data_IF_568059706096
#
_entry.id   IF_568059706096
#
_cell.length_a   1.000
_cell.length_b   1.000
_cell.length_c   1.000
_cell.angle_alpha   90.00
_cell.angle_beta   90.00
_cell.angle_gamma   90.00
#
_symmetry.space_group_name_H-M   'P 1'
#
loop_
_entity.id
_entity.type
_entity.pdbx_description
1 polymer ?
#
# COMPACT_ATOMS: atom_id res chain seq x y z
N UNK A 1 17.37 -11.42 -13.66
CA UNK A 1 17.23 -12.63 -14.10
C UNK A 1 19.11 -12.69 -13.64
N UNK A 2 19.46 -13.86 -14.73
CA UNK A 2 21.01 -13.88 -14.45
C UNK A 2 21.43 -12.38 -15.00
N UNK A 3 21.99 -10.99 -13.98
CA UNK A 3 22.42 -10.11 -14.12
C UNK A 3 23.48 -9.46 -15.68
N UNK A 4 24.11 -10.82 -15.78
CA UNK A 4 25.00 -10.90 -16.53
C UNK A 4 24.24 -11.12 -17.80
N UNK A 5 23.62 -11.98 -17.78
CA UNK A 5 22.83 -12.03 -19.39
C UNK A 5 21.59 -11.03 -19.30
N UNK A 6 21.35 -10.58 -18.82
CA UNK A 6 20.53 -9.07 -19.18
C UNK A 6 20.83 -8.12 -19.67
N UNK A 7 22.20 -7.74 -19.11
CA UNK A 7 23.29 -6.82 -19.55
C UNK A 7 24.44 -7.08 -21.12
N UNK A 8 24.51 -8.36 -21.51
CA UNK A 8 24.45 -9.00 -22.28
C UNK A 8 23.11 -8.78 -23.72
N UNK A 9 21.97 -9.21 -23.13
CA UNK A 9 20.85 -8.99 -23.82
C UNK A 9 20.50 -7.30 -24.56
N UNK A 10 20.81 -6.41 -23.59
CA UNK A 10 20.81 -5.32 -23.40
C UNK A 10 22.20 -4.34 -24.75
N UNK A 11 22.90 -5.23 -24.38
CA UNK A 11 23.74 -4.84 -25.44
C UNK A 11 23.57 -5.31 -27.41
N UNK A 12 23.08 -6.65 -27.01
CA UNK A 12 22.64 -7.03 -28.28
C UNK A 12 21.35 -6.19 -28.75
N UNK A 13 20.35 -5.63 -27.73
CA UNK A 13 19.33 -4.90 -28.37
C UNK A 13 19.88 -3.75 -28.53
N UNK A 14 20.75 -3.07 -28.50
CA UNK A 14 21.53 -2.06 -28.64
C UNK A 14 21.91 -2.33 -30.30
N UNK A 15 23.03 -3.09 -30.34
CA UNK A 15 23.59 -3.07 -31.63
C UNK A 15 22.77 -3.30 -32.23
N UNK A 16 21.46 -3.84 -32.13
CA UNK A 16 20.40 -4.50 -33.74
C UNK A 16 19.77 -3.24 -33.45
N UNK A 17 19.26 -2.10 -32.72
CA UNK A 17 18.82 -1.00 -32.94
C UNK A 17 19.78 0.10 -33.53
N UNK A 18 21.34 0.06 -33.38
CA UNK A 18 22.02 0.53 -34.61
C UNK A 18 21.77 0.00 -35.77
N UNK A 19 22.25 -1.19 -36.21
CA UNK A 19 22.13 -1.73 -37.53
C UNK A 19 20.80 -1.34 -38.01
N UNK A 20 19.59 -1.37 -37.35
CA UNK A 20 18.33 -0.96 -38.48
C UNK A 20 18.70 0.61 -38.87
N UNK A 21 19.16 1.04 -37.78
CA UNK A 21 18.46 2.52 -38.08
C UNK A 21 20.04 2.84 -39.53
N UNK A 22 21.14 2.20 -39.48
CA UNK A 22 21.89 2.21 -40.40
C UNK A 22 21.50 1.71 -41.52
N UNK A 23 20.46 0.54 -41.86
CA UNK A 23 19.40 0.25 -42.69
C UNK A 23 18.54 1.30 -43.23
N UNK A 24 18.04 1.93 -42.58
CA UNK A 24 17.12 3.07 -42.43
C UNK A 24 18.17 4.26 -43.32
N UNK A 25 19.04 4.87 -43.43
CA UNK A 25 19.69 5.75 -44.14
C UNK A 25 20.29 5.36 -45.43
N UNK A 26 20.44 3.87 -45.38
CA UNK A 26 20.80 3.23 -46.67
C UNK A 26 19.24 3.05 -47.77
N UNK A 27 18.43 3.25 -46.96
CA UNK A 27 16.93 2.93 -48.23
C UNK A 27 16.34 4.42 -48.48
N UNK A 28 16.14 4.93 -50.07
CA UNK A 28 15.68 5.82 -50.76
C UNK A 28 14.47 6.38 -50.26
N UNK A 29 14.79 7.39 -49.73
CA UNK A 29 13.36 8.66 -48.62
C UNK A 29 12.75 9.37 -49.76
N UNK A 30 13.42 9.10 -50.99
CA UNK A 30 12.36 10.60 -51.72
C UNK A 30 11.49 9.85 -51.82
N UNK A 31 10.21 10.86 -52.02
CA UNK A 31 8.75 10.79 -51.98
C UNK A 31 7.95 9.95 -50.83
N UNK A 32 8.81 9.31 -50.34
CA UNK A 32 8.13 8.58 -48.49
C UNK A 32 7.84 9.52 -47.88
N UNK A 33 7.23 11.07 -47.42
CA UNK A 33 7.21 11.97 -47.02
C UNK A 33 5.71 12.28 -47.66
N UNK A 34 4.77 12.37 -48.58
CA UNK A 34 3.96 11.92 -49.10
C UNK A 34 3.17 11.12 -49.30
N UNK A 35 3.71 9.80 -48.75
CA UNK A 35 2.89 8.31 -48.46
C UNK A 35 2.34 8.33 -46.97
N UNK A 36 3.65 9.04 -45.82
CA UNK A 36 3.49 9.44 -44.26
C UNK A 36 2.15 10.57 -44.51
N UNK A 37 1.64 11.55 -45.23
CA UNK A 37 1.29 12.98 -45.04
C UNK A 37 -0.36 12.12 -45.77
N UNK A 38 -0.42 11.42 -46.41
CA UNK A 38 -1.63 10.19 -46.21
C UNK A 38 -1.94 9.18 -45.63
N UNK A 39 -1.10 8.63 -44.91
CA UNK A 39 -1.37 7.85 -43.78
C UNK A 39 -1.81 8.31 -42.68
N UNK A 40 -1.37 9.80 -42.49
CA UNK A 40 -1.42 10.47 -41.13
C UNK A 40 -3.05 10.69 -41.32
N UNK A 41 -3.73 10.63 -42.76
CA UNK A 41 -5.13 11.39 -43.17
C UNK A 41 -5.70 9.99 -43.45
N UNK A 42 -5.45 8.56 -42.61
CA UNK A 42 -6.07 7.62 -43.61
C UNK A 42 -6.18 6.54 -42.05
N UNK A 43 -5.26 6.86 -41.01
CA UNK A 43 -5.32 6.09 -39.17
C UNK A 43 -4.80 6.63 -38.52
N UNK A 44 -6.33 7.26 -37.14
CA UNK A 44 -5.78 7.59 -35.84
C UNK A 44 -4.70 7.74 -35.35
N UNK A 45 -4.28 6.53 -34.88
CA UNK A 45 -2.96 6.06 -34.66
C UNK A 45 -2.30 5.98 -35.33
N UNK A 46 -1.69 6.67 -36.60
CA UNK A 46 -0.65 6.97 -37.28
C UNK A 46 -0.25 8.70 -36.85
N UNK A 47 0.87 8.89 -36.71
CA UNK A 47 0.99 10.46 -36.25
C UNK A 47 2.38 11.00 -36.84
N UNK A 48 3.11 12.24 -36.66
CA UNK A 48 4.53 12.15 -36.58
C UNK A 48 5.29 11.76 -35.17
N UNK A 49 4.80 11.63 -34.42
CA UNK A 49 5.32 11.04 -32.93
C UNK A 49 5.24 8.90 -33.42
N UNK A 50 3.69 8.48 -33.66
CA UNK A 50 4.02 7.42 -34.23
C UNK A 50 4.00 6.82 -35.82
N UNK A 51 5.00 7.12 -36.20
CA UNK A 51 4.86 7.39 -38.16
C UNK A 51 5.16 5.71 -38.13
N UNK A 52 4.58 5.04 -38.32
CA UNK A 52 4.50 3.35 -38.66
C UNK A 52 2.95 2.85 -37.98
N UNK A 53 2.58 1.71 -39.14
CA UNK A 53 1.53 1.06 -38.99
C UNK A 53 1.76 -0.56 -39.06
N UNK A 54 1.01 -1.43 -38.45
CA UNK A 54 1.26 -2.33 -38.56
C UNK A 54 0.11 -3.67 -39.61
N UNK A 55 -0.75 -2.46 -40.57
CA UNK A 55 -2.07 -2.34 -40.98
C UNK A 55 -1.48 -2.41 -42.61
N UNK A 56 -0.91 -3.67 -43.68
CA UNK A 56 -0.20 -3.47 -44.44
C UNK A 56 -1.82 -3.29 -45.92
N UNK A 57 -2.95 -3.46 -45.50
CA UNK A 57 -3.64 -2.87 -46.88
C UNK A 57 -3.75 -1.56 -46.60
N UNK A 58 -3.84 -0.77 -45.44
CA UNK A 58 -3.86 1.18 -45.34
C UNK A 58 -2.17 1.15 -46.21
N UNK A 59 -1.23 0.83 -46.10
CA UNK A 59 -0.16 0.87 -46.73
C UNK A 59 -0.31 0.65 -48.04
N UNK A 60 -0.77 -0.30 -48.04
CA UNK A 60 -0.94 -0.72 -49.88
C UNK A 60 -1.56 0.68 -50.31
N UNK A 61 -2.90 0.81 -49.33
CA UNK A 61 -4.21 1.85 -50.57
C UNK A 61 -2.89 3.31 -50.70
N UNK A 62 -2.10 3.70 -48.83
CA UNK A 62 -1.20 5.01 -49.78
C UNK A 62 -0.85 5.15 -50.97
N UNK A 63 0.11 3.49 -51.17
CA UNK A 63 0.63 3.69 -52.39
C UNK A 63 0.18 3.72 -53.67
N UNK A 64 -1.22 3.20 -53.43
CA UNK A 64 -1.96 3.74 -54.90
C UNK A 64 -2.36 4.87 -54.47
N UNK A 65 -2.89 5.47 -53.80
CA UNK A 65 -3.19 6.83 -53.76
C UNK A 65 -2.08 7.91 -54.06
N UNK A 66 -0.59 7.66 -53.50
CA UNK A 66 0.78 8.44 -54.06
C UNK A 66 0.86 8.13 -55.22
N UNK A 67 0.09 7.26 -55.88
CA UNK A 67 0.64 7.18 -57.52
C UNK A 67 1.76 5.86 -57.31
N UNK A 68 2.63 5.08 -56.37
CA UNK A 68 3.69 4.74 -56.35
C UNK A 68 3.68 3.15 -56.39
N UNK A 69 2.22 2.63 -56.45
CA UNK A 69 1.94 1.36 -56.14
C UNK A 69 2.56 0.45 -57.53
N UNK A 70 3.02 0.72 -58.80
CA UNK A 70 3.69 0.17 -59.61
C UNK A 70 5.23 0.44 -59.63
N UNK A 71 6.06 0.85 -58.88
CA UNK A 71 7.16 1.09 -58.38
C UNK A 71 7.28 0.08 -56.97
N UNK A 72 8.02 -1.01 -57.97
CA UNK A 72 8.29 -2.30 -56.93
C UNK A 72 9.60 -2.31 -55.81
N UNK A 73 10.58 -1.04 -56.09
CA UNK A 73 12.22 -0.69 -55.53
C UNK A 73 11.49 0.01 -54.44
N UNK A 74 10.56 1.10 -54.85
CA UNK A 74 10.00 2.60 -54.10
C UNK A 74 9.18 1.86 -52.76
N UNK A 75 8.32 0.67 -53.34
CA UNK A 75 7.02 0.11 -52.38
C UNK A 75 7.98 -1.06 -51.60
N UNK A 76 8.93 -1.51 -52.23
CA UNK A 76 9.59 -2.78 -51.02
C UNK A 76 10.37 -1.67 -50.02
N UNK A 77 10.89 -0.56 -50.41
CA UNK A 77 11.95 0.45 -49.61
C UNK A 77 11.13 0.86 -48.40
N UNK A 78 9.76 1.25 -48.77
CA UNK A 78 8.96 2.01 -47.61
C UNK A 78 8.15 0.79 -47.22
N UNK A 79 8.09 -0.32 -47.79
CA UNK A 79 7.52 -1.10 -46.58
C UNK A 79 8.71 -1.84 -45.66
N UNK A 80 9.97 -1.55 -46.17
CA UNK A 80 10.60 -2.04 -45.41
C UNK A 80 11.49 -0.98 -44.16
N UNK A 81 11.18 -0.13 -44.44
CA UNK A 81 11.16 1.43 -43.69
C UNK A 81 10.17 1.20 -42.49
N UNK A 82 8.75 1.17 -43.02
CA UNK A 82 8.00 0.67 -41.89
C UNK A 82 7.96 -0.23 -40.90
N UNK A 83 8.41 -1.68 -41.62
CA UNK A 83 9.02 -2.35 -40.53
C UNK A 83 10.17 -2.12 -39.78
N UNK A 84 11.59 -1.73 -40.21
CA UNK A 84 11.82 -1.12 -39.32
C UNK A 84 11.58 0.15 -37.75
N UNK A 85 10.74 1.14 -38.52
CA UNK A 85 10.58 1.52 -37.53
C UNK A 85 9.58 0.23 -36.13
N UNK A 86 9.10 -0.08 -36.75
CA UNK A 86 7.90 -0.99 -36.10
C UNK A 86 9.47 -2.40 -34.99
N UNK A 87 10.49 -2.89 -35.82
CA UNK A 87 11.41 -3.52 -35.22
C UNK A 87 12.14 -2.65 -33.98
N UNK A 88 12.44 -1.21 -34.47
CA UNK A 88 12.79 -0.49 -33.66
C UNK A 88 12.03 -0.21 -32.25
N UNK A 89 10.88 0.74 -32.41
CA UNK A 89 10.02 0.66 -31.41
C UNK A 89 9.71 -0.77 -30.97
N UNK A 90 10.03 -1.87 -30.89
CA UNK A 90 9.50 -3.33 -30.35
C UNK A 90 11.35 -3.53 -29.44
N UNK A 91 12.09 -3.10 -30.05
CA UNK A 91 13.43 -3.21 -29.45
C UNK A 91 13.64 -1.72 -28.06
N UNK A 92 13.09 -1.21 -28.26
CA UNK A 92 13.00 0.07 -27.49
C UNK A 92 12.32 -0.31 -25.93
N UNK A 93 11.08 -0.81 -26.39
CA UNK A 93 10.00 -0.95 -25.10
C UNK A 93 10.94 -2.65 -24.78
N UNK A 94 11.68 -3.21 -25.47
CA UNK A 94 12.38 -4.37 -24.47
C UNK A 94 13.57 -3.87 -23.50
N UNK A 95 14.33 -2.58 -24.09
CA UNK A 95 15.36 -2.15 -23.84
C UNK A 95 14.41 -1.41 -21.95
N UNK A 96 13.71 -1.24 -22.03
CA UNK A 96 12.73 -0.24 -21.05
C UNK A 96 12.47 -1.17 -20.43
N UNK A 97 12.27 -2.30 -20.67
CA UNK A 97 11.33 -3.65 -19.60
C UNK A 97 12.75 -4.35 -19.18
N UNK A 98 13.59 -4.17 -19.70
CA UNK A 98 14.76 -4.91 -18.88
C UNK A 98 15.54 -4.19 -18.12
N UNK A 99 15.71 -2.77 -18.51
CA UNK A 99 16.25 -1.43 -17.37
C UNK A 99 15.06 -1.22 -16.18
N UNK A 100 13.97 -1.76 -16.50
CA UNK A 100 13.07 -1.41 -15.30
C UNK A 100 13.13 -2.62 -14.33
N UNK A 101 13.38 -3.46 -14.70
CA UNK A 101 13.69 -5.14 -13.83
C UNK A 101 14.98 -4.88 -13.08
N UNK A 102 15.73 -4.31 -13.98
CA UNK A 102 17.66 -4.11 -13.33
C UNK A 102 17.13 -2.55 -12.13
N UNK A 103 16.12 -1.83 -12.23
CA UNK A 103 15.80 -0.41 -11.21
C UNK A 103 15.65 -1.41 -10.16
N UNK A 104 14.21 -2.22 -10.43
CA UNK A 104 13.42 -3.07 -9.55
C UNK A 104 14.44 -3.78 -8.16
N UNK A 105 15.33 -4.31 -9.37
CA UNK A 105 16.05 -5.90 -8.48
C UNK A 105 17.26 -4.71 -7.26
N UNK A 106 17.32 -4.07 -7.69
CA UNK A 106 18.09 -2.76 -6.75
C UNK A 106 17.45 -1.92 -5.46
N UNK A 107 15.84 -2.34 -6.22
CA UNK A 107 14.92 -1.77 -4.81
C UNK A 107 15.16 -2.50 -3.30
N UNK A 108 15.15 -3.82 -4.09
CA UNK A 108 15.18 -4.80 -3.30
C UNK A 108 16.43 -5.30 -2.51
N UNK A 109 17.30 -4.43 -3.18
CA UNK A 109 18.81 -4.54 -2.61
C UNK A 109 18.81 -2.84 -1.68
N UNK A 110 18.58 -2.28 -1.53
CA UNK A 110 18.77 -1.17 -0.71
C UNK A 110 18.17 -1.20 0.50
N UNK A 111 19.00 -0.92 1.62
CA UNK A 111 19.11 -1.31 2.98
C UNK A 111 18.12 -0.67 3.37
N UNK A 112 17.13 -1.02 4.35
CA UNK A 112 16.03 -0.30 4.96
C UNK A 112 16.04 -0.28 6.53
N UNK A 113 16.55 0.65 6.85
CA UNK A 113 16.33 1.51 7.98
C UNK A 113 15.75 0.78 8.99
N UNK A 114 15.32 -0.10 10.06
CA UNK A 114 14.49 -0.63 10.40
C UNK A 114 13.53 -0.01 12.33
N UNK A 115 14.79 1.03 12.31
CA UNK A 115 14.21 2.23 13.40
C UNK A 115 13.79 3.40 12.49
N UNK A 116 13.54 3.93 11.34
CA UNK A 116 13.17 5.13 10.89
C UNK A 116 12.25 4.87 9.78
N UNK A 117 11.34 6.88 9.44
CA UNK A 117 10.66 6.65 8.93
C UNK A 117 10.79 6.41 7.36
N UNK A 118 10.59 5.13 6.79
CA UNK A 118 10.50 5.45 5.55
C UNK A 118 9.51 6.20 4.39
N UNK A 119 10.11 5.94 2.95
CA UNK A 119 8.90 6.67 2.29
C UNK A 119 9.49 5.73 0.75
N UNK A 120 8.27 5.57 0.53
CA UNK A 120 7.63 4.99 -1.14
C UNK A 120 8.65 5.69 -1.90
N UNK A 121 9.68 4.65 -2.82
CA UNK A 121 10.42 5.26 -3.74
C UNK A 121 9.57 5.23 -4.67
N UNK A 122 8.88 6.29 -5.51
CA UNK A 122 7.90 6.91 -6.66
C UNK A 122 9.58 6.85 -7.79
N UNK A 123 9.45 6.19 -8.06
CA UNK A 123 10.99 6.77 -9.73
C UNK A 123 10.26 5.97 -11.57
N UNK A 124 10.16 6.80 -11.81
CA UNK A 124 10.14 7.51 -13.28
C UNK A 124 10.83 7.14 -14.06
N UNK A 125 10.27 6.15 -15.14
CA UNK A 125 11.94 5.89 -16.02
C UNK A 125 11.83 5.84 -17.22
N UNK A 126 12.40 7.06 -18.07
CA UNK A 126 12.26 7.54 -19.18
C UNK A 126 13.49 7.58 -20.09
N UNK A 127 14.02 7.91 -21.01
CA UNK A 127 14.71 8.22 -22.03
C UNK A 127 15.20 9.89 -21.17
N UNK A 128 16.69 10.30 -21.33
CA UNK A 128 17.04 11.62 -20.63
C UNK A 128 16.16 12.94 -21.14
N UNK A 129 15.88 13.04 -22.72
CA UNK A 129 15.44 14.23 -23.38
C UNK A 129 13.57 14.11 -22.62
N UNK A 130 13.30 13.17 -22.69
CA UNK A 130 11.69 12.69 -22.21
C UNK A 130 12.11 13.22 -20.83
N UNK A 131 13.02 12.96 -20.19
CA UNK A 131 12.78 13.25 -18.74
C UNK A 131 12.91 14.89 -18.45
N UNK A 132 14.06 15.32 -19.28
CA UNK A 132 14.34 16.58 -18.64
C UNK A 132 13.12 17.91 -19.80
N UNK A 133 12.73 17.33 -20.60
CA UNK A 133 11.89 18.34 -21.53
C UNK A 133 10.61 17.82 -21.33
N UNK A 134 10.04 16.70 -20.45
CA UNK A 134 8.88 16.95 -20.47
C UNK A 134 8.50 16.50 -18.89
N UNK A 135 8.90 15.45 -18.43
CA UNK A 135 8.40 14.80 -17.10
C UNK A 135 8.78 16.05 -16.01
N UNK A 136 10.21 16.60 -16.05
CA UNK A 136 10.69 17.64 -14.78
C UNK A 136 9.98 18.64 -14.80
N UNK A 137 9.42 19.13 -16.07
CA UNK A 137 8.84 20.72 -16.46
C UNK A 137 7.33 20.35 -15.50
N UNK A 138 6.59 19.02 -15.92
CA UNK A 138 5.38 19.03 -15.24
C UNK A 138 5.65 18.69 -14.37
N UNK A 139 6.26 18.04 -13.22
CA UNK A 139 6.67 17.49 -11.68
C UNK A 139 6.95 18.93 -11.35
N UNK A 140 7.47 20.06 -11.56
CA UNK A 140 8.01 20.95 -11.26
C UNK A 140 6.49 21.98 -11.21
N UNK A 141 5.29 21.85 -11.98
CA UNK A 141 4.19 22.44 -12.17
C UNK A 141 3.42 22.15 -11.14
N UNK A 142 3.29 20.57 -11.18
CA UNK A 142 2.67 19.53 -10.32
C UNK A 142 2.95 20.56 -8.89
N UNK A 143 4.27 19.99 -8.35
CA UNK A 143 4.66 20.70 -6.79
C UNK A 143 4.42 22.04 -6.77
N UNK A 144 4.18 22.54 -7.24
CA UNK A 144 3.73 24.48 -7.22
C UNK A 144 2.35 24.09 -7.18
N UNK A 145 1.67 23.81 -8.11
CA UNK A 145 -0.21 23.63 -7.81
C UNK A 145 -1.01 22.74 -7.18
N UNK A 146 -0.03 21.73 -6.62
CA UNK A 146 -0.83 20.77 -6.04
C UNK A 146 -1.48 19.85 -6.74
N UNK A 147 -0.76 19.67 -7.69
CA UNK A 147 -1.73 18.07 -8.79
C UNK A 147 -0.48 16.91 -9.10
N UNK A 148 -1.13 16.10 -9.44
CA UNK A 148 -0.64 14.82 -9.86
C UNK A 148 0.12 14.08 -8.06
N UNK A 149 1.48 13.83 -8.46
CA UNK A 149 2.10 13.12 -7.19
C UNK A 149 2.55 14.05 -6.37
N UNK A 150 1.69 14.92 -6.12
CA UNK A 150 1.83 16.49 -5.10
C UNK A 150 0.39 16.60 -4.52
N UNK A 151 -0.49 15.84 -5.11
CA UNK A 151 -1.84 16.47 -4.95
C UNK A 151 -2.07 15.48 -3.75
N UNK A 152 -2.76 16.46 -2.77
CA UNK A 152 -3.81 16.28 -1.39
C UNK A 152 -5.22 16.53 -1.82
N UNK A 153 -5.57 15.14 -1.48
CA UNK A 153 -7.23 14.97 -1.73
C UNK A 153 -7.72 14.52 0.06
N UNK A 154 -8.82 15.21 0.59
CA UNK A 154 -9.61 14.83 1.92
C UNK A 154 -11.11 14.17 1.13
N UNK A 155 -10.82 12.92 0.82
CA UNK A 155 -12.50 12.13 0.27
C UNK A 155 -12.80 11.86 1.50
N UNK A 156 -13.49 12.36 2.27
CA UNK A 156 -14.35 11.88 3.74
C UNK A 156 -15.77 12.11 3.50
N UNK A 157 -16.64 11.30 3.30
CA UNK A 157 -18.06 11.42 3.00
C UNK A 157 -18.77 12.44 4.02
N UNK A 158 -19.64 13.09 3.53
CA UNK A 158 -20.57 14.05 4.95
C UNK A 158 -21.23 12.89 5.70
N UNK A 159 -21.47 13.10 7.00
CA UNK A 159 -22.18 12.08 7.61
C UNK A 159 -23.56 12.90 8.11
N UNK A 160 -25.16 12.10 8.09
CA UNK A 160 -25.95 12.63 8.47
C UNK A 160 -26.24 12.85 9.93
N UNK A 161 -26.11 14.25 9.97
CA UNK A 161 -26.33 15.10 11.40
C UNK A 161 -27.57 14.44 11.82
N UNK A 162 -28.51 14.43 11.10
CA UNK A 162 -30.15 14.37 11.85
C UNK A 162 -29.56 12.80 12.56
N UNK A 163 -28.90 12.31 12.26
CA UNK A 163 -28.75 10.88 13.04
C UNK A 163 -28.38 10.98 14.20
N UNK A 164 -27.86 12.08 14.49
CA UNK A 164 -27.27 12.74 15.99
C UNK A 164 -28.60 12.69 17.04
N UNK A 165 -29.82 13.35 16.75
CA UNK A 165 -30.49 13.09 17.38
C UNK A 165 -31.37 12.24 17.58
N UNK A 166 -30.94 10.41 16.94
CA UNK A 166 -31.43 9.18 17.29
C UNK A 166 -30.12 8.50 17.98
N UNK A 167 -29.51 8.69 18.51
CA UNK A 167 -28.55 8.25 19.10
C UNK A 167 -28.74 8.04 20.81
N UNK A 168 -29.41 8.74 21.39
CA UNK A 168 -29.66 9.21 22.65
C UNK A 168 -28.67 9.67 23.26
N UNK A 169 -27.44 9.89 23.33
CA UNK A 169 -25.91 10.35 23.42
C UNK A 169 -25.69 11.63 24.78
N UNK A 170 -25.61 11.39 25.69
CA UNK A 170 -25.63 11.81 26.85
C UNK A 170 -24.06 13.13 27.08
N UNK A 171 -24.59 14.41 26.64
CA UNK A 171 -23.21 15.17 26.79
C UNK A 171 -22.20 15.06 27.67
N UNK A 172 -21.10 14.14 27.27
CA UNK A 172 -20.03 14.41 28.39
C UNK A 172 -18.59 15.50 28.41
N UNK A 173 -18.32 15.31 29.60
CA UNK A 173 -17.48 16.27 29.86
C UNK A 173 -15.92 16.13 29.71
N UNK A 174 -15.48 16.90 28.75
CA UNK A 174 -13.68 16.92 28.46
C UNK A 174 -12.93 18.34 28.68
N UNK A 175 -12.03 17.89 29.55
CA UNK A 175 -11.04 19.09 29.80
C UNK A 175 -10.21 19.02 28.43
N UNK A 176 -9.85 20.19 28.04
CA UNK A 176 -8.85 20.72 27.29
C UNK A 176 -7.73 21.44 27.47
N UNK A 177 -6.33 20.51 27.91
CA UNK A 177 -5.24 21.36 27.55
C UNK A 177 -4.93 20.69 26.07
N UNK A 178 -4.08 21.81 25.88
CA UNK A 178 -2.82 21.68 24.47
C UNK A 178 -1.45 21.44 24.69
N UNK A 179 -1.25 21.33 26.23
CA UNK A 179 0.38 22.04 26.55
C UNK A 179 0.71 20.64 26.88
N UNK A 180 0.25 19.54 26.70
CA UNK A 180 0.94 18.40 26.48
C UNK A 180 1.55 18.01 24.95
N UNK A 181 0.71 18.01 24.00
CA UNK A 181 0.54 17.96 22.65
C UNK A 181 1.83 19.06 22.04
N UNK A 182 1.54 20.32 22.89
CA UNK A 182 2.66 21.38 22.23
C UNK A 182 4.45 21.17 22.43
N UNK A 183 4.56 19.84 24.11
CA UNK A 183 5.79 19.81 24.24
C UNK A 183 6.14 18.62 24.28
N UNK A 184 5.07 18.11 23.26
CA UNK A 184 5.59 16.17 22.74
C UNK A 184 5.91 17.04 20.79
N UNK A 185 5.35 17.90 20.54
CA UNK A 185 5.93 18.37 19.05
C UNK A 185 6.78 19.10 19.34
N UNK A 186 7.15 19.96 20.38
CA UNK A 186 8.33 20.90 20.88
C UNK A 186 9.67 19.71 21.18
N UNK A 187 9.80 18.69 21.71
CA UNK A 187 10.57 17.64 22.35
C UNK A 187 11.09 17.05 20.99
N UNK A 188 10.57 16.87 20.11
CA UNK A 188 10.85 16.06 18.72
C UNK A 188 11.73 17.10 17.88
N UNK A 189 11.04 18.54 18.29
CA UNK A 189 12.01 19.15 17.06
C UNK A 189 11.15 19.71 16.11
N UNK A 190 9.32 19.07 16.15
CA UNK A 190 8.50 19.77 15.12
C UNK A 190 8.33 21.17 15.41
N UNK A 191 8.02 21.75 16.23
CA UNK A 191 8.12 22.92 16.73
C UNK A 191 8.94 24.05 16.18
N UNK A 192 10.39 23.63 15.36
CA UNK A 192 11.14 24.24 15.16
C UNK A 192 11.71 23.91 13.30
N UNK A 193 10.84 23.17 12.83
CA UNK A 193 11.21 22.53 11.92
C UNK A 193 9.92 22.40 10.30
N UNK A 194 8.67 21.70 11.15
CA UNK A 194 7.55 22.11 10.41
C UNK A 194 6.77 23.14 10.37
N UNK A 195 6.87 23.69 12.12
CA UNK A 195 5.63 24.69 12.37
C UNK A 195 7.24 26.40 12.75
N UNK A 196 8.35 25.73 11.75
CA UNK A 196 9.18 26.90 12.26
C UNK A 196 8.87 28.14 12.05
N UNK A 197 7.93 28.75 10.83
CA UNK A 197 7.13 30.12 10.41
C UNK A 197 6.05 30.60 11.57
N UNK A 198 6.10 31.63 12.05
CA UNK A 198 5.26 31.87 13.07
C UNK A 198 3.83 32.14 12.84
N UNK A 199 3.74 32.60 11.44
CA UNK A 199 2.23 32.10 11.25
C UNK A 199 1.94 30.97 10.92
N UNK A 200 2.50 30.20 10.10
CA UNK A 200 1.96 28.46 10.37
C UNK A 200 1.90 28.05 12.10
N UNK A 201 2.76 28.26 12.33
CA UNK A 201 2.57 27.48 13.59
C UNK A 201 1.25 28.46 14.73
N UNK A 202 1.06 29.76 14.13
CA UNK A 202 -0.39 30.36 14.98
C UNK A 202 -1.55 29.86 14.28
N UNK A 203 -1.49 29.61 13.12
CA UNK A 203 -2.40 28.89 12.54
C UNK A 203 -2.79 27.65 12.72
N UNK A 204 -2.05 26.74 12.69
CA UNK A 204 -1.94 25.11 13.49
C UNK A 204 -2.82 25.36 14.92
N UNK A 205 -2.17 26.56 15.54
CA UNK A 205 -2.51 26.44 17.36
C UNK A 205 -4.04 27.03 17.20
N UNK A 206 -3.94 27.71 16.18
CA UNK A 206 -5.63 28.51 16.62
C UNK A 206 -6.33 27.50 15.81
N UNK A 207 -6.42 26.75 14.96
CA UNK A 207 -7.08 25.34 14.81
C UNK A 207 -7.07 24.52 15.09
N UNK A 208 -6.42 23.87 16.13
CA UNK A 208 -6.03 22.83 16.54
C UNK A 208 -7.17 23.20 17.93
N UNK A 209 -7.16 23.53 18.41
CA UNK A 209 -7.50 24.71 19.30
C UNK A 209 -9.35 24.34 18.99
N UNK A 210 -9.98 25.54 17.76
CA UNK A 210 -11.20 25.40 17.18
C UNK A 210 -11.31 23.90 17.20
N UNK A 211 -10.82 22.85 16.74
CA UNK A 211 -11.28 21.93 16.65
C UNK A 211 -11.39 21.40 18.03
N UNK A 212 -11.00 21.25 18.81
CA UNK A 212 -10.73 20.83 20.76
C UNK A 212 -12.22 21.14 21.15
N UNK A 213 -11.97 22.70 21.05
CA UNK A 213 -13.20 23.37 21.59
C UNK A 213 -14.28 22.90 21.00
N UNK A 214 -14.70 22.59 19.88
CA UNK A 214 -15.80 22.20 18.83
C UNK A 214 -16.30 20.71 19.67
N UNK A 215 -15.41 20.20 19.47
CA UNK A 215 -15.43 18.50 20.03
C UNK A 215 -16.55 18.61 21.25
N UNK A 216 -15.45 19.57 22.24
CA UNK A 216 -16.06 19.25 23.92
C UNK A 216 -17.67 20.35 24.13
N UNK A 217 -17.69 20.81 23.05
CA UNK A 217 -18.88 22.13 22.99
C UNK A 217 -20.44 21.06 22.51
N UNK A 218 -19.55 19.71 22.05
CA UNK A 218 -20.81 19.07 21.11
C UNK A 218 -20.96 17.36 21.20
N UNK A 219 -20.08 17.13 22.06
CA UNK A 219 -19.70 15.55 22.63
C UNK A 219 -21.37 14.54 22.66
N UNK A 220 -22.57 15.20 22.77
CA UNK A 220 -23.55 14.63 22.60
C UNK A 220 -23.73 13.98 20.48
N UNK A 221 -23.03 14.95 19.92
CA UNK A 221 -23.19 15.11 17.94
C UNK A 221 -22.10 14.32 17.65
N UNK A 222 -21.91 13.00 17.62
CA UNK A 222 -20.67 12.44 16.49
C UNK A 222 -20.87 12.71 15.91
N UNK A 223 -21.73 12.72 14.56
CA UNK A 223 -21.54 12.51 13.21
C UNK A 223 -21.59 14.61 12.83
N UNK A 224 -21.92 15.33 13.76
CA UNK A 224 -21.44 16.32 13.73
C UNK A 224 -20.26 17.05 13.91
N UNK A 225 -19.64 16.23 14.83
CA UNK A 225 -18.40 16.60 15.40
C UNK A 225 -17.38 15.96 13.85
N UNK A 226 -17.67 14.51 13.37
CA UNK A 226 -17.00 14.46 12.02
C UNK A 226 -17.02 15.29 11.13
N UNK A 227 -18.13 15.46 10.79
CA UNK A 227 -18.45 16.34 9.85
C UNK A 227 -17.53 18.12 10.09
N UNK A 228 -17.16 18.64 11.20
CA UNK A 228 -16.29 19.78 11.17
C UNK A 228 -14.70 19.42 11.27
N UNK A 229 -14.44 18.35 11.20
CA UNK A 229 -13.30 17.50 11.42
C UNK A 229 -13.29 17.56 9.66
N UNK A 230 -13.84 16.83 9.11
CA UNK A 230 -13.53 16.61 8.15
C UNK A 230 -13.59 17.82 6.82
N UNK A 231 -14.90 18.96 7.40
CA UNK A 231 -14.55 20.12 6.38
C UNK A 231 -13.54 21.05 7.13
N UNK A 232 -12.68 20.97 7.95
CA UNK A 232 -11.54 21.80 8.08
C UNK A 232 -10.54 21.30 7.83
N UNK A 233 -10.46 19.85 7.45
CA UNK A 233 -9.42 19.29 6.89
C UNK A 233 -9.25 19.06 5.22
N UNK A 234 -10.27 19.58 4.82
CA UNK A 234 -10.62 19.30 3.14
C UNK A 234 -10.47 20.74 2.98
N UNK A 235 -10.40 21.98 4.06
CA UNK A 235 -9.81 23.44 3.57
C UNK A 235 -8.54 23.57 3.60
N UNK A 236 -7.98 22.24 3.84
CA UNK A 236 -6.02 22.31 3.89
C UNK A 236 -5.69 21.78 2.46
N UNK A 237 -6.20 20.91 1.85
CA UNK A 237 -6.41 20.65 0.42
C UNK A 237 -5.71 21.32 -0.43
N UNK A 238 -6.22 22.47 -0.48
CA UNK A 238 -5.74 23.88 -1.21
C UNK A 238 -4.45 24.31 -0.75
N UNK A 239 -3.58 23.64 -0.17
CA UNK A 239 -2.64 24.29 0.30
C UNK A 239 -1.37 23.10 -0.61
N UNK A 240 -0.56 23.60 -1.33
CA UNK A 240 0.25 22.50 -2.01
C UNK A 240 1.44 22.15 -1.09
N UNK A 241 1.43 20.29 -0.78
CA UNK A 241 2.25 19.97 -0.16
C UNK A 241 2.12 19.81 1.70
N UNK A 242 1.94 21.73 2.34
CA UNK A 242 2.06 21.74 3.25
C UNK A 242 0.40 21.44 4.12
N UNK A 243 -0.60 21.71 3.36
CA UNK A 243 -1.96 20.75 3.62
C UNK A 243 -1.94 19.60 4.42
N UNK A 244 -1.54 18.59 3.58
CA UNK A 244 -0.97 17.16 4.19
C UNK A 244 -0.07 17.41 5.37
N UNK A 245 0.91 17.95 5.98
CA UNK A 245 1.96 18.25 6.71
C UNK A 245 0.57 18.61 8.00
N UNK A 246 -0.40 20.01 7.54
CA UNK A 246 -1.23 20.30 8.41
C UNK A 246 -2.12 19.12 9.08
N UNK A 247 -2.93 18.38 8.34
CA UNK A 247 -4.23 17.79 8.19
C UNK A 247 -3.32 16.62 9.43
N UNK A 248 -2.25 16.00 9.01
CA UNK A 248 -1.63 15.04 9.94
C UNK A 248 -1.11 15.58 11.31
N UNK A 249 -0.94 17.04 11.11
CA UNK A 249 -0.30 17.55 12.88
C UNK A 249 -1.80 17.50 13.46
N UNK A 250 -2.95 17.88 13.20
CA UNK A 250 -4.41 18.27 13.24
C UNK A 250 -4.60 16.67 13.99
N UNK A 251 -4.86 15.70 13.19
CA UNK A 251 -5.40 14.58 13.29
C UNK A 251 -4.14 13.93 14.97
N UNK A 252 -3.28 14.42 14.19
CA UNK A 252 -2.19 13.56 15.79
C UNK A 252 -2.47 14.33 16.61
N UNK A 253 -2.89 15.32 16.63
CA UNK A 253 -2.89 16.24 17.77
C UNK A 253 -4.41 16.29 18.32
N UNK A 254 -5.01 15.86 17.66
CA UNK A 254 -6.14 14.93 18.46
C UNK A 254 -6.26 13.99 18.99
N UNK A 255 -5.63 12.59 18.78
CA UNK A 255 -5.52 11.43 18.98
C UNK A 255 -4.69 11.97 20.37
N UNK A 256 -3.61 12.59 20.35
CA UNK A 256 -2.70 12.79 21.51
C UNK A 256 -3.57 13.59 22.78
N UNK A 257 -4.41 14.68 22.26
CA UNK A 257 -5.25 15.17 22.99
C UNK A 257 -6.18 14.00 23.84
N UNK A 258 -6.89 13.66 23.00
CA UNK A 258 -7.70 12.15 23.83
C UNK A 258 -7.00 11.43 24.50
N UNK A 259 -5.77 10.87 24.47
CA UNK A 259 -4.81 10.16 25.22
C UNK A 259 -4.83 10.58 26.11
N UNK A 260 -4.86 12.28 26.65
CA UNK A 260 -4.98 13.12 27.85
C UNK A 260 -5.60 13.43 28.51
N UNK A 261 -6.89 13.29 27.90
CA UNK A 261 -8.08 13.23 28.32
C UNK A 261 -8.96 12.21 29.54
N UNK A 262 -9.23 12.88 30.48
CA UNK A 262 -9.45 12.06 32.01
C UNK A 262 -10.57 11.31 31.86
N UNK A 263 -11.34 10.62 30.86
CA UNK A 263 -12.26 9.82 30.52
C UNK A 263 -12.00 8.07 30.99
N UNK A 264 -13.07 7.65 31.45
CA UNK A 264 -12.60 6.25 32.06
C UNK A 264 -13.71 4.87 31.44
N UNK A 265 -13.09 3.76 31.16
CA UNK A 265 -13.96 2.87 31.17
C UNK A 265 -14.95 2.52 31.89
N UNK A 266 -16.13 3.10 32.16
CA UNK A 266 -17.47 3.30 32.86
C UNK A 266 -17.96 4.42 32.91
N UNK A 267 -16.99 6.08 32.33
CA UNK A 267 -18.03 6.68 32.39
C UNK A 267 -18.83 7.13 31.36
N UNK A 268 -20.03 7.49 31.35
CA UNK A 268 -20.51 8.27 29.88
C UNK A 268 -20.10 8.85 28.83
N UNK A 269 -19.91 8.94 27.71
CA UNK A 269 -19.78 8.79 26.78
C UNK A 269 -18.17 8.51 26.52
N UNK A 270 -17.41 7.38 26.79
CA UNK A 270 -16.53 6.51 27.16
C UNK A 270 -16.31 5.84 25.77
N UNK A 271 -17.08 5.11 25.56
CA UNK A 271 -16.86 4.12 24.00
C UNK A 271 -17.15 5.09 23.10
N UNK A 272 -18.29 6.40 22.68
CA UNK A 272 -18.40 7.39 21.90
C UNK A 272 -17.30 8.03 21.70
N UNK A 273 -16.34 8.21 22.55
CA UNK A 273 -15.11 8.91 22.60
C UNK A 273 -13.95 8.02 21.87
N UNK A 274 -14.27 6.83 22.34
CA UNK A 274 -13.38 5.95 21.68
C UNK A 274 -13.12 5.58 20.45
N UNK A 275 -14.75 5.69 19.69
CA UNK A 275 -14.97 5.22 18.41
C UNK A 275 -15.02 6.47 17.83
N UNK A 276 -15.05 7.94 18.31
CA UNK A 276 -14.71 8.49 17.61
C UNK A 276 -12.87 9.01 16.90
N UNK A 277 -11.86 9.01 18.15
CA UNK A 277 -10.75 8.35 18.58
C UNK A 277 -10.09 7.03 16.99
N UNK A 278 -11.15 6.14 17.67
CA UNK A 278 -10.55 5.23 16.48
C UNK A 278 -11.14 5.90 15.14
N UNK A 279 -11.92 6.64 14.66
CA UNK A 279 -12.33 7.15 13.33
C UNK A 279 -11.45 8.34 12.97
N UNK A 280 -11.14 9.13 14.01
CA UNK A 280 -9.38 10.19 13.53
C UNK A 280 -8.50 9.56 13.26
N UNK A 281 -7.97 8.17 14.23
CA UNK A 281 -6.67 7.16 13.55
C UNK A 281 -6.77 6.84 12.12
N UNK A 282 -8.05 6.29 12.04
CA UNK A 282 -8.02 5.81 10.62
C UNK A 282 -7.81 6.80 9.33
N UNK A 283 -8.84 8.38 9.83
CA UNK A 283 -7.85 9.74 8.73
C UNK A 283 -6.76 9.66 9.40
N UNK A 284 -5.87 9.78 10.06
CA UNK A 284 -4.81 9.73 10.24
C UNK A 284 -4.20 8.81 9.69
N UNK A 285 -3.96 7.48 9.67
CA UNK A 285 -3.64 6.45 8.83
C UNK A 285 -3.71 6.84 7.02
N UNK A 286 -4.83 7.69 6.56
CA UNK A 286 -4.85 7.41 5.00
C UNK A 286 -4.04 8.77 4.86
N UNK A 287 -3.56 10.01 6.09
CA UNK A 287 -3.01 11.28 5.68
C UNK A 287 -1.81 10.63 5.43
N UNK A 288 -1.40 9.99 6.26
CA UNK A 288 0.09 9.18 6.94
C UNK A 288 1.01 8.06 5.69
N UNK A 289 -0.09 7.31 5.25
CA UNK A 289 0.43 6.65 4.09
C UNK A 289 0.36 7.57 2.40
N UNK A 290 -0.51 9.10 2.65
CA UNK A 290 -0.16 9.46 1.69
C UNK A 290 1.18 10.47 1.42
N UNK A 291 1.45 10.43 3.20
CA UNK A 291 2.66 11.88 3.52
C UNK A 291 4.01 10.23 3.18
N UNK A 292 3.71 9.09 3.19
CA UNK A 292 4.58 8.50 2.55
C UNK A 292 5.30 8.11 1.03
N UNK A 293 4.13 8.18 0.31
CA UNK A 293 3.84 8.31 -1.04
C UNK A 293 4.34 9.52 -1.79
N UNK A 294 4.10 10.90 -0.73
CA UNK A 294 4.23 12.28 -1.44
C UNK A 294 5.74 12.60 -1.88
N UNK A 295 6.06 12.87 -2.87
CA UNK A 295 7.45 12.68 -3.55
C UNK A 295 8.26 14.32 -3.00
N UNK A 296 9.05 13.89 -1.86
CA UNK A 296 9.52 14.97 -0.86
C UNK A 296 11.23 14.65 -1.68
N UNK A 297 11.81 16.26 -1.75
CA UNK A 297 13.17 16.14 -2.24
C UNK A 297 13.90 16.04 -0.78
N UNK A 298 15.31 15.67 -1.55
CA UNK A 298 16.50 15.60 -0.10
C UNK A 298 16.53 16.65 0.57
N UNK A 299 16.19 17.85 0.54
CA UNK A 299 15.87 18.96 1.69
C UNK A 299 15.00 18.67 2.29
N UNK A 300 13.50 18.66 1.93
CA UNK A 300 12.84 18.23 2.62
C UNK A 300 12.69 17.45 3.56
N UNK A 301 12.99 16.01 3.12
CA UNK A 301 13.32 14.97 4.34
C UNK A 301 13.86 15.39 5.19
N UNK A 302 14.92 16.43 5.26
CA UNK A 302 16.04 16.42 5.97
C UNK A 302 14.96 17.62 6.95
N UNK A 303 14.25 18.54 6.89
CA UNK A 303 13.17 19.23 7.20
C UNK A 303 12.27 18.71 8.12
N UNK A 304 11.96 17.76 7.26
CA UNK A 304 10.87 16.40 8.11
C UNK A 304 11.31 15.56 9.28
N UNK A 305 13.13 15.42 9.03
CA UNK A 305 13.32 14.71 10.05
C UNK A 305 12.45 14.07 11.34
N UNK A 306 12.30 15.53 12.09
CA UNK A 306 11.47 15.92 13.42
C UNK A 306 10.17 15.40 13.20
N UNK A 307 9.11 15.52 11.77
CA UNK A 307 8.06 15.20 12.31
C UNK A 307 8.15 13.52 12.17
N UNK A 308 8.81 13.00 10.92
CA UNK A 308 9.40 11.60 11.04
C UNK A 308 9.26 11.06 11.89
N UNK A 309 10.76 11.56 12.68
CA UNK A 309 11.19 10.61 14.27
C UNK A 309 9.83 10.27 15.45
N UNK A 310 8.88 11.96 15.09
CA UNK A 310 7.71 11.83 16.01
C UNK A 310 6.79 10.99 15.26
N UNK A 311 6.49 10.87 14.33
CA UNK A 311 5.05 9.46 13.54
C UNK A 311 5.71 8.83 13.90
N UNK A 312 6.22 7.83 14.08
CA UNK A 312 7.43 6.91 14.18
C UNK A 312 7.78 6.49 15.60
N UNK A 313 7.20 7.24 16.45
CA UNK A 313 7.23 7.30 18.45
C UNK A 313 5.37 7.00 18.05
N UNK A 314 4.72 6.89 17.10
CA UNK A 314 3.27 6.91 17.64
C UNK A 314 2.94 5.55 16.99
N UNK A 315 2.22 4.61 17.78
CA UNK A 315 1.31 3.70 16.96
C UNK A 315 0.59 3.59 15.82
N UNK A 316 -0.16 4.66 15.39
CA UNK A 316 -0.32 5.18 13.95
C UNK A 316 0.63 4.86 13.05
N UNK A 317 1.48 5.51 13.25
CA UNK A 317 3.26 5.52 12.00
C UNK A 317 3.39 3.74 12.35
N UNK A 318 3.54 3.47 13.40
CA UNK A 318 4.17 1.89 13.17
C UNK A 318 3.44 1.11 12.44
N UNK A 319 2.06 1.39 12.53
CA UNK A 319 1.19 0.61 11.89
C UNK A 319 1.25 0.64 10.17
N UNK A 320 1.03 2.05 9.91
CA UNK A 320 1.62 2.51 8.54
C UNK A 320 3.07 2.12 8.09
N UNK A 321 3.55 2.66 8.84
CA UNK A 321 5.33 1.67 7.91
C UNK A 321 4.87 0.52 7.85
N UNK A 322 4.64 -0.30 9.05
CA UNK A 322 4.92 -1.82 9.09
C UNK A 322 3.55 -2.61 7.91
N UNK A 323 2.43 -1.80 7.33
CA UNK A 323 1.89 -2.15 6.37
C UNK A 323 2.70 -1.79 5.00
N UNK A 324 3.47 -0.98 5.10
CA UNK A 324 4.15 -0.39 3.66
C UNK A 324 5.04 -1.14 3.65
N UNK A 325 6.03 -1.71 4.47
CA UNK A 325 7.21 -1.95 4.45
C UNK A 325 7.27 -3.63 4.83
N UNK A 326 6.61 -3.61 6.38
CA UNK A 326 6.91 -5.52 6.12
C UNK A 326 5.90 -6.29 5.36
N UNK A 327 5.19 -5.90 3.70
CA UNK A 327 4.78 -6.33 2.95
C UNK A 327 5.25 -6.23 1.62
N UNK A 328 6.36 -5.41 1.64
CA UNK A 328 6.46 -5.36 0.22
C UNK A 328 6.63 -6.38 -1.12
N UNK A 329 5.96 -7.20 -1.37
CA UNK A 329 5.80 -7.75 -1.91
C UNK A 329 4.90 -7.55 -3.64
N UNK A 330 5.98 -7.11 -4.67
CA UNK A 330 5.41 -7.38 -6.09
C UNK A 330 4.44 -6.30 -6.17
N UNK A 331 4.98 -4.86 -6.71
CA UNK A 331 3.63 -4.14 -7.16
C UNK A 331 4.60 -3.12 -8.02
N UNK A 332 5.39 -3.85 -8.70
CA UNK A 332 6.04 -3.14 -10.04
C UNK A 332 4.57 -3.05 -11.13
N UNK A 333 4.99 -2.01 -11.61
CA UNK A 333 3.72 -1.82 -13.18
C UNK A 333 4.89 -1.21 -14.20
N UNK A 334 4.57 -1.81 -15.48
CA UNK A 334 5.27 -0.57 -16.84
C UNK A 334 3.83 -0.15 -17.56
N UNK A 335 3.74 1.07 -17.56
CA UNK A 335 2.94 1.29 -18.00
C UNK A 335 3.49 2.03 -19.67
N UNK A 336 3.11 0.65 -21.16
CA UNK A 336 3.19 1.36 -22.24
C UNK A 336 2.05 1.84 -22.67
N UNK A 337 2.22 3.10 -23.50
CA UNK A 337 1.00 3.95 -24.17
C UNK A 337 0.01 3.46 -24.98
N UNK A 338 0.20 1.99 -25.53
CA UNK A 338 -0.50 1.55 -26.16
C UNK A 338 -1.50 0.59 -25.98
N UNK A 339 -0.65 -0.47 -24.37
CA UNK A 339 -1.50 -1.44 -23.45
C UNK A 339 -1.69 -1.14 -22.35
N UNK A 340 -1.41 0.02 -21.99
CA UNK A 340 -1.63 0.54 -20.74
C UNK A 340 -0.98 -0.03 -19.39
N UNK A 341 -1.54 -0.09 -18.60
CA UNK A 341 -0.69 -0.68 -16.68
C UNK A 341 -0.04 -2.06 -16.82
N UNK A 342 0.75 -3.18 -17.31
CA UNK A 342 1.26 -4.25 -17.27
C UNK A 342 1.81 -4.60 -15.92
N UNK A 343 1.57 -5.58 -15.27
CA UNK A 343 2.21 -6.03 -13.82
C UNK A 343 3.20 -6.45 -14.63
N UNK A 344 4.34 -5.89 -13.78
CA UNK A 344 5.63 -7.07 -13.84
C UNK A 344 5.56 -8.56 -13.05
N UNK A 345 5.05 -9.49 -13.86
CA UNK A 345 5.27 -10.72 -12.94
C UNK A 345 6.35 -11.48 -12.87
N UNK A 346 6.84 -11.79 -11.70
CA UNK A 346 8.22 -12.08 -11.20
C UNK A 346 8.43 -13.52 -12.47
N UNK A 347 9.29 -13.55 -12.93
CA UNK A 347 9.89 -15.23 -13.34
C UNK A 347 9.98 -16.17 -12.59
N UNK A 348 8.82 -16.96 -11.78
CA UNK A 348 9.30 -17.77 -10.92
C UNK A 348 10.53 -18.44 -10.72
N UNK A 349 11.29 -18.68 -9.81
CA UNK A 349 12.11 -19.75 -9.25
C UNK A 349 11.20 -21.12 -8.93
N UNK A 350 11.68 -21.99 -9.65
CA UNK A 350 10.60 -23.08 -8.95
C UNK A 350 10.78 -23.35 -7.13
N UNK A 351 10.32 -23.33 -6.29
CA UNK A 351 9.35 -23.99 -6.30
C UNK A 351 7.79 -23.78 -5.72
N UNK A 352 7.04 -24.29 -6.51
CA UNK A 352 5.64 -23.69 -6.23
C UNK A 352 4.58 -25.00 -6.58
N UNK A 353 4.10 -26.16 -5.88
CA UNK A 353 3.54 -26.93 -6.21
C UNK A 353 2.05 -26.88 -6.76
N UNK A 354 1.48 -26.94 -7.86
CA UNK A 354 0.32 -26.36 -8.55
C UNK A 354 -0.90 -27.20 -7.27
N UNK A 355 -1.72 -26.00 -7.14
CA UNK A 355 -3.29 -25.88 -7.02
C UNK A 355 -3.95 -24.88 -7.29
N UNK A 356 -4.94 -25.18 -7.88
CA UNK A 356 -5.72 -23.86 -8.69
C UNK A 356 -5.89 -22.63 -8.01
N UNK A 357 -6.15 -22.08 -9.11
CA UNK A 357 -7.21 -20.58 -9.10
C UNK A 357 -9.09 -20.87 -8.50
N UNK A 358 -9.13 -20.77 -7.33
CA UNK A 358 -10.03 -20.37 -7.19
C UNK A 358 -10.71 -19.56 -5.69
N UNK A 359 -9.45 -18.54 -5.32
CA UNK A 359 -9.51 -17.99 -3.93
C UNK A 359 -9.50 -16.59 -3.33
N UNK A 360 -10.00 -15.69 -4.76
CA UNK A 360 -10.35 -14.59 -4.51
C UNK A 360 -11.88 -14.33 -5.09
N UNK A 361 -13.19 -14.26 -3.94
CA UNK A 361 -14.47 -14.42 -3.90
C UNK A 361 -15.28 -15.11 -2.52
N UNK A 362 -14.91 -15.30 -1.19
CA UNK A 362 -15.62 -16.65 -0.07
C UNK A 362 -14.97 -17.25 1.16
N UNK A 363 -14.98 -16.36 2.24
CA UNK A 363 -15.68 -15.88 3.05
C UNK A 363 -15.23 -14.41 3.85
N UNK A 364 -15.51 -13.09 4.12
CA UNK A 364 -16.22 -12.63 5.32
C UNK A 364 -17.66 -12.13 4.53
N UNK A 365 -18.36 -11.81 5.91
CA UNK A 365 -19.82 -12.34 5.28
C UNK A 365 -20.58 -11.63 4.48
N UNK A 366 -21.62 -11.99 3.54
CA UNK A 366 -22.24 -11.93 2.61
C UNK A 366 -23.52 -10.49 2.92
N UNK A 367 -22.70 -9.35 2.32
CA UNK A 367 -22.60 -9.13 0.96
C UNK A 367 -21.09 -8.69 0.67
N UNK A 368 -20.15 -9.27 -0.15
CA UNK A 368 -20.06 -10.31 -0.17
C UNK A 368 -18.38 -10.97 -0.32
N UNK A 369 -17.77 -11.93 0.34
CA UNK A 369 -16.95 -12.99 0.65
C UNK A 369 -15.51 -12.52 -0.17
N UNK A 370 -14.98 -12.17 0.80
CA UNK A 370 -13.40 -13.67 1.27
C UNK A 370 -12.61 -13.45 1.73
N UNK A 371 -11.89 -14.39 2.82
CA UNK A 371 -11.21 -14.77 3.72
C UNK A 371 -11.26 -16.11 4.64
N UNK A 372 -10.12 -16.53 4.99
CA UNK A 372 -10.44 -18.12 5.43
C UNK A 372 -10.84 -17.74 6.84
N UNK A 373 -12.00 -18.29 7.62
CA UNK A 373 -12.48 -17.98 8.85
C UNK A 373 -11.49 -18.80 10.11
N UNK A 374 -11.04 -18.21 10.83
CA UNK A 374 -10.39 -18.52 12.04
C UNK A 374 -11.09 -19.87 12.57
N UNK A 375 -10.68 -21.34 12.78
CA UNK A 375 -11.18 -22.32 13.73
C UNK A 375 -11.15 -22.16 14.41
N UNK A 376 -12.12 -22.23 15.07
CA UNK A 376 -12.53 -22.26 16.49
C UNK A 376 -12.03 -23.74 17.20
N UNK A 377 -11.90 -23.81 18.38
CA UNK A 377 -11.68 -24.93 19.41
C UNK A 377 -12.39 -26.24 18.68
N UNK A 378 -13.54 -26.34 18.57
CA UNK A 378 -14.91 -26.80 18.01
C UNK A 378 -14.58 -27.38 16.75
N UNK A 379 -14.33 -26.65 16.12
CA UNK A 379 -13.39 -27.12 14.35
C UNK A 379 -12.18 -28.37 14.37
N UNK A 380 -11.97 -28.96 15.87
CA UNK A 380 -10.88 -29.33 16.13
C UNK A 380 -10.87 -30.82 16.78
N UNK A 381 -12.12 -30.80 17.45
CA UNK A 381 -13.13 -31.58 18.41
C UNK A 381 -13.39 -32.76 17.46
N UNK A 382 -13.21 -34.06 17.25
CA UNK A 382 -13.27 -35.59 16.51
C UNK A 382 -14.71 -36.31 17.32
N UNK A 383 -14.95 -35.30 18.71
CA UNK A 383 -16.51 -36.29 19.43
C UNK A 383 -16.58 -34.96 20.39
N UNK A 384 -17.61 -34.56 20.55
CA UNK A 384 -18.16 -33.42 21.14
C UNK A 384 -18.21 -33.93 22.90
N UNK A 385 -18.74 -34.48 22.75
CA UNK A 385 -18.85 -35.29 23.87
C UNK A 385 -17.50 -35.35 24.98
N UNK A 386 -16.17 -35.00 24.42
CA UNK A 386 -15.00 -34.93 25.11
C UNK A 386 -14.57 -33.23 25.52
N UNK A 387 -15.43 -31.97 25.20
CA UNK A 387 -15.37 -30.89 25.30
C UNK A 387 -15.48 -30.87 27.00
N UNK A 388 -16.67 -31.21 27.57
CA UNK A 388 -16.42 -31.22 28.80
C UNK A 388 -15.33 -31.76 29.72
N UNK A 389 -14.89 -32.83 29.60
CA UNK A 389 -13.80 -33.57 29.84
C UNK A 389 -12.41 -32.75 29.86
N UNK A 390 -12.45 -32.24 28.86
CA UNK A 390 -11.29 -31.50 27.89
C UNK A 390 -11.35 -29.85 29.37
N UNK A 391 -12.73 -29.55 29.15
CA UNK A 391 -12.96 -28.37 30.32
C UNK A 391 -12.56 -28.39 32.01
N UNK A 392 -12.73 -29.76 32.31
CA UNK A 392 -12.61 -29.94 33.61
C UNK A 392 -10.69 -30.27 33.69
N UNK A 393 -10.31 -30.83 32.76
CA UNK A 393 -9.19 -31.42 32.83
C UNK A 393 -8.12 -30.08 32.60
N UNK A 394 -8.78 -28.95 32.26
CA UNK A 394 -7.63 -27.71 31.91
C UNK A 394 -7.89 -26.99 33.08
N UNK A 395 -9.03 -26.63 34.03
CA UNK A 395 -9.15 -25.78 35.00
C UNK A 395 -8.23 -25.81 35.69
N UNK A 396 -7.86 -24.07 36.18
CA UNK A 396 -6.80 -23.87 36.57
C UNK A 396 -5.26 -24.14 35.93
N UNK A 397 -5.38 -25.15 34.83
CA UNK A 397 -4.16 -25.25 33.76
C UNK A 397 -3.81 -24.11 33.37
N UNK A 398 -1.96 -23.65 33.12
CA UNK A 398 -1.25 -22.87 32.33
C UNK A 398 0.30 -23.41 31.97
N UNK A 399 0.87 -22.84 30.84
CA UNK A 399 2.04 -23.30 30.19
C UNK A 399 2.32 -24.96 29.59
N UNK A 400 3.24 -25.39 30.33
CA UNK A 400 3.63 -26.40 29.94
C UNK A 400 2.84 -27.49 29.75
N UNK A 401 1.45 -27.27 31.05
CA UNK A 401 0.35 -28.43 31.85
C UNK A 401 -0.76 -28.50 30.14
N UNK A 402 -1.22 -27.56 29.54
CA UNK A 402 -2.14 -27.11 28.97
C UNK A 402 -1.65 -27.32 27.15
N UNK A 403 -0.16 -27.46 27.25
CA UNK A 403 0.54 -27.98 25.82
C UNK A 403 0.40 -29.48 25.93
N UNK A 404 0.81 -30.46 27.18
CA UNK A 404 0.56 -31.37 27.27
C UNK A 404 -0.90 -32.11 27.13
N UNK A 405 -1.68 -31.60 27.90
CA UNK A 405 -3.28 -31.74 27.55
C UNK A 405 -3.57 -32.06 26.32
N UNK A 406 -3.23 -30.97 25.88
CA UNK A 406 -3.70 -30.72 24.10
C UNK A 406 -3.03 -31.83 23.40
N UNK A 407 -1.60 -32.07 23.70
CA UNK A 407 -0.65 -32.68 22.94
C UNK A 407 -0.75 -34.33 22.84
N UNK A 408 -1.23 -34.73 24.31
CA UNK A 408 -2.43 -36.37 24.34
C UNK A 408 -4.05 -36.47 23.68
N UNK A 409 -5.02 -34.94 24.25
CA UNK A 409 -5.75 -34.71 23.60
C UNK A 409 -5.65 -35.07 21.75
N UNK A 410 -4.55 -34.92 21.05
CA UNK A 410 -4.18 -35.25 19.86
C UNK A 410 -3.81 -36.59 19.04
N UNK A 411 -2.98 -36.91 20.33
CA UNK A 411 -2.90 -38.48 19.92
C UNK A 411 -3.53 -39.69 20.58
N UNK A 412 -4.52 -39.19 21.22
CA UNK A 412 -5.59 -40.42 21.73
C UNK A 412 -6.81 -39.30 20.36
N UNK A 413 -6.78 -39.01 19.44
CA UNK A 413 -7.30 -38.89 18.61
C UNK A 413 -8.82 -37.87 18.90
N UNK A 414 -8.56 -37.46 20.00
CA UNK A 414 -10.54 -36.77 20.72
C UNK A 414 -10.21 -34.77 19.92
N UNK A 415 -9.20 -34.50 19.50
CA UNK A 415 -8.58 -33.30 18.53
C UNK A 415 -7.61 -33.32 17.38
N UNK A 416 -8.30 -32.95 16.58
CA UNK A 416 -7.13 -32.39 15.07
C UNK A 416 -6.32 -30.98 16.03
N UNK A 417 -5.07 -30.91 15.41
CA UNK A 417 -4.35 -29.77 16.25
C UNK A 417 -4.91 -28.76 15.74
N UNK A 418 -4.91 -27.90 17.12
CA UNK A 418 -5.34 -26.59 17.24
C UNK A 418 -4.68 -25.61 17.40
N UNK A 419 -4.59 -24.44 16.80
CA UNK A 419 -4.22 -22.94 17.09
C UNK A 419 -4.46 -22.36 18.63
N UNK A 420 -2.85 -21.85 18.77
CA UNK A 420 -3.13 -21.34 20.15
C UNK A 420 -4.12 -20.51 20.55
N UNK A 421 -4.71 -19.39 19.55
CA UNK A 421 -5.58 -18.77 19.40
C UNK A 421 -7.17 -19.14 19.91
N UNK A 422 -7.67 -20.91 18.94
CA UNK A 422 -8.41 -21.33 19.54
C UNK A 422 -8.42 -21.81 21.17
N UNK A 423 -7.42 -22.61 21.36
CA UNK A 423 -7.30 -22.39 22.65
C UNK A 423 -7.23 -21.80 23.28
N UNK A 424 -7.06 -20.63 23.42
CA UNK A 424 -7.01 -19.30 24.06
C UNK A 424 -8.77 -18.88 24.27
N UNK A 425 -9.41 -18.74 23.16
CA UNK A 425 -10.64 -18.43 22.90
C UNK A 425 -11.40 -19.24 23.84
N UNK A 426 -11.34 -20.77 23.52
CA UNK A 426 -11.96 -21.28 24.66
C UNK A 426 -11.90 -21.82 25.87
N UNK A 427 -10.32 -21.67 26.50
CA UNK A 427 -10.00 -22.13 27.82
C UNK A 427 -9.90 -21.15 28.42
N UNK A 428 -9.42 -19.41 27.77
CA UNK A 428 -9.01 -18.56 28.56
C UNK A 428 -7.43 -18.54 28.22
N UNK A 429 -7.20 -17.44 29.64
CA UNK A 429 -5.33 -17.30 29.72
C UNK A 429 -4.80 -18.57 29.56
N UNK A 430 -3.77 -19.30 29.15
CA UNK A 430 -3.17 -20.38 28.94
C UNK A 430 -1.72 -20.41 28.70
N UNK A 431 -1.72 -18.91 28.78
CA UNK A 431 -0.03 -18.46 28.78
C UNK A 431 0.61 -18.22 27.49
N UNK A 432 2.08 -18.46 27.48
CA UNK A 432 1.94 -17.79 26.12
C UNK A 432 2.41 -18.54 24.69
N UNK A 433 2.03 -17.81 23.64
CA UNK A 433 1.99 -18.49 22.31
C UNK A 433 3.10 -19.43 22.07
N UNK A 434 4.41 -18.40 21.97
CA UNK A 434 5.60 -19.07 21.45
C UNK A 434 5.90 -20.80 22.05
N UNK A 435 5.59 -20.91 23.58
CA UNK A 435 6.05 -21.48 24.29
C UNK A 435 5.45 -22.84 24.23
N UNK A 436 3.49 -22.21 23.84
CA UNK A 436 2.79 -23.40 23.38
C UNK A 436 2.78 -24.19 22.35
N UNK A 437 3.29 -23.41 21.09
CA UNK A 437 3.62 -23.84 20.14
C UNK A 437 4.94 -24.34 19.55
N UNK A 438 5.66 -24.49 21.00
CA UNK A 438 6.77 -25.13 20.88
C UNK A 438 7.00 -26.63 21.82
N UNK A 439 6.56 -26.60 22.48
CA UNK A 439 5.71 -28.21 23.25
C UNK A 439 4.68 -29.03 22.17
N UNK A 440 3.63 -28.25 21.46
CA UNK A 440 3.01 -28.93 20.49
C UNK A 440 3.97 -29.29 19.27
N UNK A 441 4.69 -28.51 18.62
CA UNK A 441 5.24 -28.97 17.69
C UNK A 441 6.48 -30.16 18.00
N UNK A 442 7.57 -29.58 19.03
CA UNK A 442 8.51 -30.43 19.46
C UNK A 442 8.55 -31.77 19.96
N UNK A 443 8.61 -32.82 19.19
CA UNK A 443 8.17 -34.02 19.82
C UNK A 443 8.59 -34.45 21.16
N UNK A 444 9.94 -34.34 21.74
CA UNK A 444 10.92 -34.90 22.29
C UNK A 444 10.93 -33.40 23.51
N UNK A 445 9.85 -33.11 24.17
CA UNK A 445 9.46 -32.47 25.47
C UNK A 445 8.69 -32.55 26.55
N UNK A 446 8.22 -33.66 26.76
CA UNK A 446 7.59 -34.02 27.51
C UNK A 446 8.12 -35.69 27.74
N UNK A 447 8.54 -36.40 29.24
CA UNK A 447 8.51 -38.06 29.12
C UNK A 447 7.38 -38.59 29.05
N UNK A 448 7.51 -40.16 28.42
CA UNK A 448 6.55 -40.48 28.80
C UNK A 448 5.85 -41.08 29.54
N UNK A 449 6.01 -41.01 30.52
CA UNK A 449 5.56 -40.98 31.70
C UNK A 449 4.20 -39.70 32.07
N UNK A 450 4.82 -38.63 31.57
CA UNK A 450 3.89 -37.57 31.72
C UNK A 450 3.10 -37.74 30.45
N UNK A 451 3.06 -37.78 29.57
CA UNK A 451 2.31 -38.52 28.72
C UNK A 451 1.23 -39.73 28.91
N UNK A 452 1.55 -40.20 29.17
CA UNK A 452 0.71 -42.22 29.81
C UNK A 452 -0.31 -41.74 30.95
N UNK A 453 0.90 -41.14 31.87
CA UNK A 453 -0.29 -40.53 33.15
C UNK A 453 -1.44 -39.32 32.85
N UNK A 454 -0.88 -38.55 31.57
CA UNK A 454 -2.28 -37.44 31.42
C UNK A 454 -3.25 -38.37 30.39
N UNK A 455 -2.49 -39.16 29.46
CA UNK A 455 -3.62 -39.80 28.94
C UNK A 455 -4.52 -41.11 29.94
N UNK A 456 -4.41 -41.73 30.76
CA UNK A 456 -4.94 -42.18 31.66
C UNK A 456 -6.10 -40.88 32.72
N UNK A 457 -5.79 -40.44 32.61
CA UNK A 457 -6.48 -38.84 33.37
C UNK A 457 -7.34 -38.90 32.38
N UNK A 458 -7.23 -38.17 31.43
CA UNK A 458 -8.19 -37.77 29.70
C UNK A 458 -9.04 -39.35 30.19
N UNK A 459 -8.73 -40.56 29.81
CA UNK A 459 -9.83 -41.69 29.98
C UNK A 459 -10.42 -42.43 31.08
N UNK A 460 -9.88 -41.88 32.41
CA UNK A 460 -10.37 -41.74 33.56
C UNK A 460 -11.67 -41.27 33.80
N UNK A 461 -11.74 -40.12 32.79
CA UNK A 461 -12.77 -39.10 32.75
C UNK A 461 -13.94 -38.78 31.65
#
# INVERSE_FOLDING_TARGET
MDKKVEKQTLEELQARFEALCDEQEQLPREGFAKVFEVLDGMEETFTPQHPYTENEDIINKALEITGHSNDEAFCKAFKRNNQIMIEGKKIQAKGLEIFAMQQHEKIQEEPHSPNEWQFVPIRILAPKEIMDNVINPILETDAKEGKGLYGNITDIPEEDESLDEWFDIEAYGIKCSLEPLYRDLQNYGVVDSVLENDTIREYYLKVIKSLICFIRDNTDKPNKIRNHISKTLKGLDDIPGFGLLLQILLLQGLVKWFENVDLKKGDNGYNEACSLVQWIGEQLMKKEISFCYFRWGENDKKRLKPLCDYLYSTEVGKIVQNSLFEKQTDCSFIVDGENGAKRMLKKSTSDIKTTDENDLLSKQDKVTQRGRQSKTFRDCLQNVDKLQTLHDVMNGKKGKEVALIMKVAIQIGWITKPTFKAVEDEFGNIGNRSNYNKYINENNRFTNDEIDGMKQALLSS
#
